data_IF_431738744270
#
_entry.id   IF_431738744270
#
_cell.length_a   1.000
_cell.length_b   1.000
_cell.length_c   1.000
_cell.angle_alpha   90.00
_cell.angle_beta   90.00
_cell.angle_gamma   90.00
#
_symmetry.space_group_name_H-M   'P 1'
#
loop_
_entity.id
_entity.type
_entity.pdbx_description
1 polymer ?
#
# COMPACT_ATOMS: atom_id res chain seq x y z
N UNK A 1 -52.95 -22.63 -19.34
CA UNK A 1 -51.50 -23.34 -19.13
C UNK A 1 -50.63 -21.60 -19.09
N UNK A 2 -49.93 -21.53 -17.38
CA UNK A 2 -49.15 -20.13 -17.09
C UNK A 2 -47.51 -20.65 -16.63
N UNK A 3 -46.95 -19.85 -17.77
CA UNK A 3 -45.75 -20.21 -17.46
C UNK A 3 -45.28 -19.29 -16.77
N UNK A 4 -44.75 -19.83 -15.63
CA UNK A 4 -43.78 -18.51 -14.61
C UNK A 4 -42.28 -18.54 -15.12
N UNK A 5 -41.59 -18.22 -15.60
CA UNK A 5 -40.54 -18.07 -15.59
C UNK A 5 -39.45 -17.83 -14.34
N UNK A 6 -38.76 -18.83 -14.06
CA UNK A 6 -37.79 -18.80 -12.83
C UNK A 6 -36.68 -18.31 -13.21
N UNK A 7 -36.53 -17.00 -12.86
CA UNK A 7 -35.15 -15.96 -13.02
C UNK A 7 -34.87 -16.61 -12.04
N UNK A 8 -33.56 -16.94 -12.18
CA UNK A 8 -32.52 -17.38 -10.69
C UNK A 8 -31.24 -16.33 -11.39
N UNK A 9 -31.32 -15.46 -9.89
CA UNK A 9 -30.15 -14.27 -9.82
C UNK A 9 -29.34 -15.44 -8.90
N UNK A 10 -27.98 -15.02 -10.01
CA UNK A 10 -26.86 -15.86 -9.17
C UNK A 10 -26.29 -14.87 -8.81
N UNK A 11 -26.72 -15.15 -7.24
CA UNK A 11 -25.97 -13.61 -6.29
C UNK A 11 -24.41 -14.58 -5.98
N UNK A 12 -23.36 -14.16 -6.89
CA UNK A 12 -21.98 -14.41 -6.97
C UNK A 12 -21.67 -13.50 -5.57
N UNK A 13 -21.21 -15.08 -4.38
CA UNK A 13 -20.68 -13.77 -3.08
C UNK A 13 -19.38 -13.10 -3.61
N UNK A 14 -19.49 -11.73 -3.41
CA UNK A 14 -18.45 -10.64 -3.43
C UNK A 14 -17.25 -11.00 -2.34
N UNK A 15 -16.25 -12.05 -3.59
CA UNK A 15 -14.65 -12.09 -2.86
C UNK A 15 -14.30 -10.91 -2.46
N UNK A 16 -14.82 -10.59 -1.05
CA UNK A 16 -14.33 -9.63 0.03
C UNK A 16 -12.87 -10.12 0.66
N UNK A 17 -11.98 -9.53 1.13
CA UNK A 17 -10.31 -9.64 1.66
C UNK A 17 -11.16 -10.37 2.95
N UNK A 18 -10.59 -11.33 3.25
CA UNK A 18 -10.86 -12.37 4.66
C UNK A 18 -10.69 -10.92 5.61
N UNK A 19 -11.15 -10.96 6.96
CA UNK A 19 -10.65 -9.97 7.94
C UNK A 19 -9.23 -10.48 8.21
N UNK A 20 -8.15 -9.65 8.00
CA UNK A 20 -7.02 -9.37 8.16
C UNK A 20 -6.32 -8.57 8.95
N UNK A 21 -7.17 -8.00 9.85
CA UNK A 21 -7.15 -7.63 11.33
C UNK A 21 -7.92 -7.99 12.67
N UNK A 22 -7.64 -7.78 13.68
CA UNK A 22 -6.34 -7.68 14.13
C UNK A 22 -5.38 -8.13 13.89
N UNK A 23 -3.83 -7.22 13.55
CA UNK A 23 -2.33 -7.84 12.74
C UNK A 23 -1.80 -7.09 14.13
N UNK A 24 -1.11 -8.11 14.21
CA UNK A 24 0.65 -7.98 15.17
C UNK A 24 1.28 -6.36 14.03
N UNK A 25 2.17 -5.67 15.04
CA UNK A 25 2.78 -4.83 13.97
C UNK A 25 3.65 -3.99 14.78
N UNK A 26 5.03 -3.13 14.53
CA UNK A 26 5.55 -2.38 15.12
C UNK A 26 4.94 -0.71 15.12
N UNK A 27 4.71 -0.26 15.84
CA UNK A 27 4.67 1.56 16.01
C UNK A 27 5.58 2.13 16.67
N UNK A 28 6.70 2.36 16.05
CA UNK A 28 7.68 3.42 16.50
C UNK A 28 8.46 2.49 17.43
N UNK A 29 8.90 1.54 17.09
CA UNK A 29 9.51 0.43 17.67
C UNK A 29 9.15 -0.60 18.88
N UNK A 30 7.20 -0.30 19.20
CA UNK A 30 7.21 -0.99 20.20
C UNK A 30 5.61 -1.69 19.41
N UNK A 31 5.92 -2.75 19.68
CA UNK A 31 4.63 -4.18 19.66
C UNK A 31 3.47 -3.37 19.82
N UNK A 32 2.79 -3.51 18.65
CA UNK A 32 0.97 -3.39 18.93
C UNK A 32 0.07 -4.14 18.04
N UNK A 33 -0.93 -4.23 18.20
CA UNK A 33 -2.39 -4.68 17.63
C UNK A 33 -2.80 -3.23 16.56
N UNK A 34 -2.34 -3.64 14.83
CA UNK A 34 -3.22 -3.12 14.18
C UNK A 34 -4.82 -3.39 14.29
N UNK A 35 -5.55 -1.88 13.84
CA UNK A 35 -7.00 -2.24 13.72
C UNK A 35 -7.50 -0.88 13.01
N UNK A 36 -8.06 -1.83 12.36
CA UNK A 36 -8.26 -0.92 11.10
C UNK A 36 -9.69 0.04 11.15
N UNK A 37 -9.29 1.22 10.67
CA UNK A 37 -11.28 1.82 10.76
C UNK A 37 -12.56 1.62 10.70
N UNK A 38 -13.58 1.23 11.16
CA UNK A 38 -14.39 0.72 10.02
C UNK A 38 -15.24 1.29 8.83
N UNK A 39 -15.04 2.39 8.78
CA UNK A 39 -14.94 3.34 7.21
C UNK A 39 -14.48 4.78 7.68
N UNK A 40 -13.90 5.09 6.67
CA UNK A 40 -13.57 6.74 6.35
C UNK A 40 -15.21 7.43 6.73
N UNK A 41 -14.88 9.32 7.40
CA UNK A 41 -16.05 9.35 7.81
C UNK A 41 -16.09 10.35 6.30
N UNK A 42 -15.53 10.57 5.41
CA UNK A 42 -16.22 10.76 3.88
C UNK A 42 -15.32 10.26 2.83
N UNK A 43 -15.34 10.20 1.67
CA UNK A 43 -15.17 10.03 0.38
C UNK A 43 -13.92 10.45 -0.26
N UNK A 44 -12.60 10.95 0.89
CA UNK A 44 -11.33 11.17 0.80
C UNK A 44 -10.75 11.08 -0.57
N UNK A 45 -10.11 11.59 -1.06
CA UNK A 45 -9.38 11.56 -2.76
C UNK A 45 -7.84 10.95 -2.27
N UNK A 46 -7.34 9.77 -2.01
CA UNK A 46 -6.15 9.26 -2.15
C UNK A 46 -5.53 8.77 -3.32
N UNK A 47 -4.29 9.62 -3.33
CA UNK A 47 -3.31 8.90 -4.78
C UNK A 47 -2.60 7.62 -4.24
N UNK A 48 -2.39 6.83 -4.79
CA UNK A 48 -0.72 5.81 -4.64
C UNK A 48 -0.21 5.68 -5.76
N UNK A 49 1.26 5.92 -5.76
CA UNK A 49 2.51 6.09 -6.84
C UNK A 49 2.99 5.11 -6.26
N UNK A 50 3.05 3.42 -7.55
CA UNK A 50 3.89 2.80 -7.21
C UNK A 50 4.80 2.86 -8.44
N UNK A 51 6.00 2.26 -8.23
CA UNK A 51 6.91 1.95 -8.60
C UNK A 51 6.60 1.35 -10.51
N UNK A 52 5.65 0.30 -11.00
CA UNK A 52 5.43 -0.25 -11.72
C UNK A 52 4.54 -1.21 -11.65
N UNK A 53 3.82 -2.12 -12.12
CA UNK A 53 2.80 -2.69 -12.68
C UNK A 53 3.59 -4.38 -12.86
N UNK A 54 4.46 -4.55 -13.24
CA UNK A 54 5.48 -5.72 -13.70
C UNK A 54 5.44 -6.84 -12.94
N UNK A 55 5.00 -6.94 -11.77
CA UNK A 55 5.03 -8.21 -11.28
C UNK A 55 3.88 -8.41 -10.31
N UNK A 56 4.09 -9.65 -9.65
CA UNK A 56 3.33 -10.06 -8.56
C UNK A 56 2.91 -8.88 -7.11
N UNK A 57 4.42 -9.17 -7.12
CA UNK A 57 4.34 -8.26 -5.55
C UNK A 57 2.94 -7.04 -5.56
N UNK A 58 3.84 -6.49 -6.73
CA UNK A 58 2.78 -4.77 -6.72
C UNK A 58 1.45 -4.71 -7.45
N UNK A 59 0.87 -6.20 -7.72
CA UNK A 59 -0.59 -6.51 -7.92
C UNK A 59 -1.12 -6.80 -6.83
N UNK A 60 -0.37 -7.46 -5.76
CA UNK A 60 -0.80 -7.38 -4.56
C UNK A 60 -0.96 -6.38 -3.61
N UNK A 61 -0.25 -5.43 -3.75
CA UNK A 61 0.03 -4.12 -3.13
C UNK A 61 -1.40 -3.48 -3.72
N UNK A 62 -1.42 -3.21 -4.93
CA UNK A 62 -2.54 -2.74 -5.78
C UNK A 62 -3.87 -3.36 -5.53
N UNK A 63 -3.68 -4.39 -5.02
CA UNK A 63 -5.25 -5.24 -4.70
C UNK A 63 -5.53 -4.87 -3.57
N UNK A 64 -4.53 -4.91 -2.17
CA UNK A 64 -4.62 -4.58 -0.70
C UNK A 64 -5.08 -3.31 -0.94
N UNK A 65 -4.57 -2.44 -1.63
CA UNK A 65 -5.20 -0.44 -1.60
C UNK A 65 -6.45 -0.56 -2.01
N UNK A 66 -7.27 -1.43 -3.59
CA UNK A 66 -8.28 -0.95 -3.46
C UNK A 66 -9.07 -1.71 -2.91
N UNK A 67 -8.84 -3.41 -2.23
CA UNK A 67 -9.79 -3.52 -1.11
C UNK A 67 -9.85 -3.01 -0.02
N UNK A 68 -8.92 -2.12 0.71
CA UNK A 68 -9.11 -1.42 1.57
C UNK A 68 -9.73 0.55 1.60
N UNK A 69 -9.65 0.32 0.27
CA UNK A 69 -10.25 2.02 -0.19
C UNK A 69 -11.56 1.60 -0.33
N UNK A 70 -12.39 0.24 -1.16
CA UNK A 70 -13.49 0.06 -1.18
C UNK A 70 -14.30 -0.11 0.07
N UNK A 71 -13.67 -1.05 1.28
CA UNK A 71 -14.03 -1.41 2.71
C UNK A 71 -14.15 0.35 3.30
N UNK A 72 -13.48 1.04 2.85
CA UNK A 72 -13.10 2.47 4.17
C UNK A 72 -14.14 3.26 3.44
N UNK A 73 -14.37 3.41 2.20
CA UNK A 73 -15.07 3.95 1.00
C UNK A 73 -14.68 5.35 0.52
N UNK A 74 -13.70 5.48 0.22
CA UNK A 74 -12.43 6.15 0.17
C UNK A 74 -12.45 6.42 -1.71
N UNK A 75 -12.02 7.39 -2.52
CA UNK A 75 -12.14 7.59 -3.89
C UNK A 75 -10.43 7.42 -4.05
N UNK A 76 -9.54 6.08 -4.50
CA UNK A 76 -8.22 5.93 -4.69
C UNK A 76 -8.30 5.99 -6.26
N UNK A 77 -7.06 6.59 -6.45
CA UNK A 77 -6.53 6.49 -7.86
C UNK A 77 -5.21 5.97 -7.52
N UNK A 78 -4.83 4.77 -8.58
CA UNK A 78 -3.62 4.23 -8.41
C UNK A 78 -2.68 4.30 -9.71
N UNK A 79 -1.42 5.00 -9.43
CA UNK A 79 -0.75 5.16 -10.81
C UNK A 79 0.63 4.09 -10.68
N UNK A 80 1.13 4.01 -11.69
CA UNK A 80 2.38 3.31 -11.35
C UNK A 80 2.99 3.99 -12.68
N UNK A 81 4.94 3.99 -12.41
CA UNK A 81 6.03 4.78 -13.27
C UNK A 81 6.23 3.82 -14.58
N UNK A 82 5.54 2.65 -14.74
CA UNK A 82 6.54 1.81 -15.67
C UNK A 82 7.90 1.32 -15.22
N UNK A 83 8.25 0.92 -14.17
CA UNK A 83 9.51 1.12 -13.67
C UNK A 83 10.32 1.84 -13.00
N UNK A 84 10.99 1.29 -11.87
CA UNK A 84 12.38 1.47 -11.09
C UNK A 84 13.58 3.25 -11.89
N UNK A 85 13.52 2.57 -13.42
CA UNK A 85 14.58 3.53 -14.08
C UNK A 85 13.30 4.64 -14.62
N UNK A 86 12.20 4.70 -13.65
CA UNK A 86 11.41 5.76 -14.43
C UNK A 86 10.67 6.91 -13.28
N UNK A 87 11.71 7.23 -12.59
CA UNK A 87 11.65 8.43 -11.46
C UNK A 87 10.85 9.61 -11.66
N UNK A 88 11.52 10.18 -13.19
CA UNK A 88 10.72 11.61 -13.42
C UNK A 88 9.36 11.17 -14.05
N UNK A 89 8.72 10.11 -14.26
CA UNK A 89 7.49 9.87 -14.71
C UNK A 89 6.40 9.91 -12.93
N UNK A 90 7.31 9.30 -11.99
CA UNK A 90 6.19 8.93 -10.57
C UNK A 90 6.22 10.57 -10.37
N UNK A 91 7.13 11.28 -10.26
CA UNK A 91 6.93 12.96 -10.22
C UNK A 91 5.88 13.77 -10.70
N UNK A 92 5.96 13.54 -12.04
CA UNK A 92 4.79 14.00 -12.97
C UNK A 92 3.42 13.14 -12.41
N UNK A 93 3.35 11.56 -12.48
CA UNK A 93 2.04 11.63 -11.47
C UNK A 93 2.15 11.98 -10.17
N UNK A 94 3.12 12.74 -9.58
CA UNK A 94 2.48 13.13 -8.31
C UNK A 94 2.21 14.36 -8.57
N UNK A 95 2.64 15.34 -9.23
CA UNK A 95 1.85 16.47 -9.47
C UNK A 95 0.49 16.42 -10.23
N UNK A 96 0.23 15.50 -11.12
CA UNK A 96 -1.03 15.18 -11.48
C UNK A 96 -2.39 14.83 -10.25
N UNK A 97 -1.69 14.31 -9.69
CA UNK A 97 -2.51 13.88 -8.15
C UNK A 97 -2.85 15.32 -7.66
N UNK A 98 -1.58 16.09 -7.38
CA UNK A 98 -1.94 17.09 -6.17
C UNK A 98 -2.98 18.20 -7.47
N UNK A 99 -2.64 17.82 -8.93
CA UNK A 99 -4.08 18.81 -9.80
C UNK A 99 -5.42 18.55 -9.55
N UNK A 100 -5.36 17.02 -9.32
CA UNK A 100 -6.65 16.00 -9.50
C UNK A 100 -7.27 16.27 -7.79
N UNK A 101 -6.70 17.40 -6.86
CA UNK A 101 -7.16 17.35 -5.83
C UNK A 101 -7.01 16.22 -5.23
N UNK A 102 -5.98 15.24 -4.99
CA UNK A 102 -5.89 14.72 -3.85
C UNK A 102 -5.19 14.73 -2.16
N UNK A 103 -5.92 14.81 -1.41
CA UNK A 103 -6.13 14.96 -0.42
C UNK A 103 -5.14 14.35 0.65
N UNK A 104 -4.15 13.15 0.29
CA UNK A 104 -3.64 12.09 0.86
C UNK A 104 -2.95 11.36 -0.25
N UNK A 105 -1.09 11.26 -0.05
CA UNK A 105 -0.46 10.05 -0.55
C UNK A 105 0.06 9.08 -0.15
N UNK A 106 -0.04 7.83 -1.13
CA UNK A 106 0.88 6.78 -0.57
C UNK A 106 2.13 6.81 -1.59
N UNK A 107 2.91 6.73 -1.25
CA UNK A 107 4.09 6.70 -1.90
C UNK A 107 5.21 5.15 -2.18
N UNK A 108 5.18 4.44 -2.95
CA UNK A 108 6.03 3.58 -3.28
C UNK A 108 7.18 3.96 -4.16
N UNK A 109 7.94 4.99 -3.39
CA UNK A 109 9.17 5.64 -4.13
C UNK A 109 9.86 4.95 -5.15
N UNK A 110 10.37 5.35 -6.28
CA UNK A 110 11.79 4.79 -6.99
C UNK A 110 13.05 5.12 -6.05
N UNK A 111 13.23 6.32 -6.12
CA UNK A 111 14.10 7.01 -5.54
C UNK A 111 13.88 7.36 -3.56
N UNK A 112 15.30 7.28 -2.85
CA UNK A 112 14.53 7.42 -1.77
C UNK A 112 14.27 9.11 -0.96
N UNK A 113 14.67 10.31 -2.53
CA UNK A 113 15.01 11.58 -2.30
C UNK A 113 14.12 12.32 -3.25
N UNK A 114 13.80 11.67 -4.42
CA UNK A 114 13.61 12.53 -5.06
C UNK A 114 12.06 13.72 -5.33
N UNK A 115 11.55 12.61 -4.67
CA UNK A 115 9.98 12.68 -4.25
C UNK A 115 9.71 14.40 -3.10
N UNK A 116 10.89 14.12 -2.24
CA UNK A 116 11.03 15.23 -1.06
C UNK A 116 10.34 16.92 -1.25
N UNK A 117 10.97 17.12 -2.27
CA UNK A 117 10.78 18.69 -2.23
C UNK A 117 9.17 18.90 -2.38
N UNK A 118 8.56 18.15 -2.89
CA UNK A 118 7.26 17.96 -3.34
C UNK A 118 6.09 17.57 -2.43
N UNK A 119 6.57 16.60 -1.67
CA UNK A 119 6.16 15.76 -0.51
C UNK A 119 6.21 16.85 0.37
N UNK A 120 7.23 17.96 0.96
CA UNK A 120 7.52 18.99 1.68
C UNK A 120 6.11 20.00 1.70
N UNK A 121 5.95 20.31 0.46
CA UNK A 121 5.08 21.17 -0.45
C UNK A 121 3.66 20.97 0.37
N UNK A 122 3.58 19.28 -0.13
CA UNK A 122 1.80 18.62 0.49
C UNK A 122 1.91 18.62 2.04
N UNK A 123 2.91 18.10 2.69
CA UNK A 123 2.70 18.65 4.12
C UNK A 123 3.07 19.85 5.19
N UNK A 124 2.90 20.60 4.16
CA UNK A 124 2.95 22.24 4.80
C UNK A 124 1.80 22.87 4.16
N UNK A 125 1.26 22.35 2.97
CA UNK A 125 -0.09 22.21 2.85
C UNK A 125 -1.51 21.24 3.72
N UNK A 126 -0.90 21.20 4.87
CA UNK A 126 -1.59 20.18 5.75
C UNK A 126 -1.96 18.62 4.87
N UNK A 127 -1.19 18.31 4.15
CA UNK A 127 -2.21 16.58 2.74
C UNK A 127 -0.75 16.09 3.55
N UNK A 128 -1.68 14.80 4.09
CA UNK A 128 -0.72 13.20 4.45
C UNK A 128 -0.09 13.18 3.60
N UNK A 129 1.60 12.32 3.45
CA UNK A 129 2.08 11.84 2.83
C UNK A 129 2.78 10.62 3.77
N UNK A 130 2.37 9.10 2.94
CA UNK A 130 3.03 7.76 3.79
C UNK A 130 4.16 7.45 2.76
N UNK A 131 4.71 6.68 3.03
CA UNK A 131 5.64 5.71 2.54
C UNK A 131 5.14 4.53 2.60
N UNK A 132 4.74 4.17 1.69
CA UNK A 132 4.57 2.80 1.58
C UNK A 132 5.77 1.58 1.05
N UNK A 133 6.07 0.85 1.18
CA UNK A 133 7.29 -0.26 1.00
C UNK A 133 8.83 -0.02 0.89
N UNK A 134 8.70 1.00 -0.12
CA UNK A 134 10.38 1.14 -0.70
C UNK A 134 11.31 1.64 0.12
N UNK A 135 10.81 2.63 1.24
CA UNK A 135 11.54 3.61 1.84
C UNK A 135 11.35 4.72 0.92
N UNK A 136 10.84 5.73 1.70
CA UNK A 136 11.41 6.97 1.40
C UNK A 136 12.00 8.03 2.37
N UNK A 137 13.16 8.55 2.18
CA UNK A 137 13.59 9.23 3.08
C UNK A 137 13.29 11.02 3.69
N UNK A 138 12.26 11.23 3.07
CA UNK A 138 11.51 12.28 3.67
C UNK A 138 11.72 12.28 5.30
N UNK A 139 11.75 13.89 5.11
CA UNK A 139 12.03 14.54 7.13
C UNK A 139 10.82 14.23 7.65
N UNK A 140 9.80 14.47 6.59
CA UNK A 140 8.37 15.47 7.08
C UNK A 140 7.21 14.17 6.65
N UNK A 141 7.28 12.66 6.98
CA UNK A 141 6.29 11.72 6.34
C UNK A 141 5.56 11.58 7.89
N UNK A 142 4.17 11.87 7.02
CA UNK A 142 2.96 11.57 8.26
C UNK A 142 3.14 9.90 8.67
N UNK A 143 3.49 8.85 8.46
CA UNK A 143 3.75 7.49 8.64
C UNK A 143 4.40 6.97 7.45
N UNK A 144 4.80 5.98 7.71
CA UNK A 144 5.50 4.36 6.96
C UNK A 144 4.71 3.62 7.37
N UNK A 145 4.54 2.62 6.17
CA UNK A 145 3.82 1.47 6.28
C UNK A 145 5.03 0.28 5.47
N UNK A 146 5.67 -0.31 5.86
CA UNK A 146 6.43 -1.73 5.66
C UNK A 146 7.19 -1.91 6.47
N UNK A 147 7.83 -3.09 5.47
CA UNK A 147 8.40 -4.33 6.76
C UNK A 147 9.70 -4.05 6.63
N UNK A 148 10.77 -4.58 7.35
CA UNK A 148 12.18 -4.34 7.68
C UNK A 148 13.02 -5.87 6.93
N UNK A 149 13.28 -5.20 5.79
CA UNK A 149 14.13 -6.88 4.82
C UNK A 149 15.48 -7.48 6.37
N UNK A 150 15.70 -6.28 6.56
CA UNK A 150 17.05 -6.92 7.80
C UNK A 150 16.62 -8.08 8.65
N UNK A 151 14.86 -7.72 8.90
CA UNK A 151 14.11 -8.74 9.77
C UNK A 151 13.79 -9.84 8.78
N UNK A 152 13.47 -9.59 8.24
CA UNK A 152 13.29 -11.04 6.93
C UNK A 152 14.08 -11.97 6.86
N UNK A 153 15.21 -10.59 6.05
CA UNK A 153 16.84 -11.79 6.42
C UNK A 153 17.06 -12.93 7.93
N UNK A 154 16.44 -11.89 9.01
CA UNK A 154 17.10 -12.81 10.19
C UNK A 154 16.42 -13.77 10.28
N UNK A 155 14.99 -13.66 10.17
CA UNK A 155 13.87 -14.84 10.54
C UNK A 155 14.08 -15.95 9.13
N UNK A 156 14.82 -15.82 7.99
CA UNK A 156 15.10 -16.78 7.08
C UNK A 156 16.23 -17.53 7.19
N UNK A 157 17.27 -17.02 7.93
CA UNK A 157 18.21 -17.40 8.45
C UNK A 157 18.36 -18.31 9.65
N UNK A 158 17.56 -17.45 10.75
CA UNK A 158 16.94 -18.15 11.63
C UNK A 158 16.59 -19.55 11.53
N UNK A 159 15.20 -19.68 10.83
CA UNK A 159 14.62 -21.16 9.95
C UNK A 159 15.95 -21.99 9.60
N UNK A 160 16.54 -21.29 8.59
CA UNK A 160 17.57 -22.17 7.64
C UNK A 160 18.41 -23.19 8.87
N UNK A 161 19.18 -22.09 10.21
CA UNK A 161 19.88 -22.64 10.89
C UNK A 161 18.99 -23.96 12.21
N UNK A 162 17.61 -23.47 12.29
CA UNK A 162 17.08 -24.49 12.90
C UNK A 162 16.64 -25.75 12.52
N UNK A 163 16.28 -25.66 10.88
CA UNK A 163 16.04 -27.11 10.15
C UNK A 163 18.00 -27.52 9.31
N UNK A 164 18.58 -26.72 9.76
CA UNK A 164 20.23 -27.87 9.13
C UNK A 164 21.00 -28.95 9.45
N UNK A 165 19.87 -29.02 10.63
CA UNK A 165 20.59 -30.52 11.32
C UNK A 165 22.13 -30.57 11.85
N UNK A 166 22.57 -29.01 12.51
CA UNK A 166 23.93 -28.83 12.75
C UNK A 166 25.06 -28.52 10.94
N UNK A 167 24.51 -29.04 10.15
CA UNK A 167 25.51 -28.93 9.04
C UNK A 167 25.48 -27.81 8.30
N UNK A 168 26.34 -27.32 8.07
CA UNK A 168 27.03 -25.65 7.39
C UNK A 168 26.02 -25.46 6.11
N UNK A 169 25.89 -24.86 6.01
CA UNK A 169 24.53 -23.90 5.60
C UNK A 169 25.09 -23.74 4.30
N UNK A 170 24.99 -24.12 2.59
CA UNK A 170 25.74 -24.00 1.66
C UNK A 170 25.11 -23.51 0.27
#
# INVERSE_FOLDING_TARGET
MRWVPLWLALVAPALLAAPWFPYPVQVDGQAREYRALAKAERPWRICALLPHGKDRYWWGVAWGLDQEARRLGVQLGIYEAGGYEHGPVQLEQFEHCVALGAEAFLLASINTLDLCPAVAEQRAAGRPVIDLVNRLDCTDLSARSRVDFADMAAATLAYAVQHGGGRPLR
#
